data_IF_222018904429
#
_entry.id   IF_222018904429
#
_cell.length_a   1.000
_cell.length_b   1.000
_cell.length_c   1.000
_cell.angle_alpha   90.00
_cell.angle_beta   90.00
_cell.angle_gamma   90.00
#
_symmetry.space_group_name_H-M   'P 1'
#
loop_
_entity.id
_entity.type
_entity.pdbx_description
1 polymer ?
#
# COMPACT_ATOMS: atom_id res chain seq x y z
N UNK A 1 -10.68 14.67 -6.75
CA UNK A 1 -10.60 15.38 -6.13
C UNK A 1 -12.04 16.50 -7.06
N UNK A 2 -12.65 17.25 -6.18
CA UNK A 2 -13.54 18.23 -6.95
C UNK A 2 -12.51 19.61 -7.66
N UNK A 3 -12.69 19.91 -8.71
CA UNK A 3 -11.89 20.76 -9.64
C UNK A 3 -12.51 22.26 -8.74
N UNK A 4 -13.30 22.61 -8.70
CA UNK A 4 -13.71 23.94 -7.55
C UNK A 4 -13.21 23.80 -6.34
N UNK A 5 -12.49 24.49 -5.71
CA UNK A 5 -11.37 24.69 -4.50
C UNK A 5 -13.21 25.61 -3.20
N UNK A 6 -13.21 25.23 -2.52
CA UNK A 6 -13.41 26.28 -1.79
C UNK A 6 -12.30 27.06 -0.85
N UNK A 7 -12.78 28.38 -1.15
CA UNK A 7 -11.37 29.57 -0.89
C UNK A 7 -12.37 30.54 0.39
N UNK A 8 -13.45 30.28 0.91
CA UNK A 8 -13.68 31.05 2.29
C UNK A 8 -13.62 30.19 3.52
N UNK A 9 -13.01 31.29 4.57
CA UNK A 9 -13.21 30.23 5.48
C UNK A 9 -14.36 30.35 6.58
N UNK A 10 -14.65 29.60 7.96
CA UNK A 10 -15.80 29.31 8.45
C UNK A 10 -15.95 30.76 8.65
N UNK A 11 -14.89 31.83 9.19
CA UNK A 11 -15.06 32.76 9.91
C UNK A 11 -15.91 33.90 8.90
N UNK A 12 -15.20 34.02 7.59
CA UNK A 12 -15.42 35.16 6.37
C UNK A 12 -17.57 34.29 5.90
N UNK A 13 -17.74 33.25 5.84
CA UNK A 13 -18.41 32.50 5.50
C UNK A 13 -18.26 32.06 4.42
N UNK A 14 -19.71 30.97 4.23
CA UNK A 14 -19.25 30.26 2.75
C UNK A 14 -20.49 30.74 1.95
N UNK A 15 -19.92 30.69 0.78
CA UNK A 15 -21.08 30.47 -0.33
C UNK A 15 -21.81 29.72 -0.66
N UNK A 16 -23.42 29.79 -1.38
CA UNK A 16 -24.43 28.89 -1.02
C UNK A 16 -23.28 27.66 -2.26
N UNK A 17 -22.99 28.06 -3.09
CA UNK A 17 -22.04 26.60 -3.58
C UNK A 17 -20.90 25.92 -3.02
N UNK A 18 -20.08 26.28 -2.49
CA UNK A 18 -19.09 26.27 -1.71
C UNK A 18 -19.24 24.78 0.10
N UNK A 19 -20.71 26.05 0.27
CA UNK A 19 -21.55 25.25 1.26
C UNK A 19 -22.24 23.59 1.21
N UNK A 20 -22.62 23.44 -0.04
CA UNK A 20 -23.16 22.44 -1.34
C UNK A 20 -21.84 21.79 -1.51
N UNK A 21 -21.10 21.87 -1.96
CA UNK A 21 -20.06 20.67 -1.80
C UNK A 21 -19.29 20.44 -0.88
N UNK A 22 -19.21 21.08 0.30
CA UNK A 22 -18.65 20.78 1.64
C UNK A 22 -19.75 19.31 2.13
N UNK A 23 -21.08 19.82 2.06
CA UNK A 23 -21.98 18.77 2.54
C UNK A 23 -21.76 17.33 2.08
N UNK A 24 -21.54 17.74 0.75
CA UNK A 24 -21.24 16.13 0.30
C UNK A 24 -20.40 15.23 0.49
N UNK A 25 -18.83 16.22 1.36
CA UNK A 25 -17.80 15.47 1.72
C UNK A 25 -18.38 14.85 3.37
N UNK A 26 -19.03 15.80 3.74
CA UNK A 26 -19.94 15.76 4.78
C UNK A 26 -20.46 14.10 5.16
N UNK A 27 -21.56 14.29 4.17
CA UNK A 27 -22.24 13.26 4.05
C UNK A 27 -21.72 11.76 4.01
N UNK A 28 -20.87 12.21 3.19
CA UNK A 28 -20.21 10.64 2.82
C UNK A 28 -19.60 10.05 3.99
N UNK A 29 -18.66 11.14 4.12
CA UNK A 29 -18.22 10.98 5.62
C UNK A 29 -18.93 10.41 6.81
N UNK A 30 -19.82 10.62 7.27
CA UNK A 30 -21.03 10.36 8.07
C UNK A 30 -21.44 9.21 7.67
N UNK A 31 -21.40 8.72 6.79
CA UNK A 31 -22.39 7.63 6.07
C UNK A 31 -20.79 6.35 6.41
N UNK A 32 -20.24 6.51 5.85
CA UNK A 32 -18.93 5.80 5.87
C UNK A 32 -18.35 5.49 7.06
N UNK A 33 -18.39 6.76 8.25
CA UNK A 33 -18.18 6.25 9.75
C UNK A 33 -19.19 5.38 10.15
N UNK A 34 -20.54 5.11 9.64
CA UNK A 34 -21.37 4.21 10.00
C UNK A 34 -21.55 2.98 9.60
N UNK A 35 -20.95 2.76 8.11
CA UNK A 35 -20.68 1.39 7.69
C UNK A 35 -19.62 0.94 8.04
N UNK A 36 -18.46 1.64 8.37
CA UNK A 36 -16.71 1.33 8.77
C UNK A 36 -16.79 0.33 9.87
N UNK A 37 -17.70 1.33 10.71
CA UNK A 37 -18.06 1.40 12.33
C UNK A 37 -18.43 -0.01 12.26
N UNK A 38 -19.26 -0.34 11.90
CA UNK A 38 -20.44 -1.77 12.12
C UNK A 38 -19.44 -2.86 11.61
N UNK A 39 -18.89 -2.78 10.27
CA UNK A 39 -17.66 -3.55 9.69
C UNK A 39 -16.48 -4.09 10.87
N UNK A 40 -15.62 -2.90 11.34
CA UNK A 40 -14.94 -2.63 12.22
C UNK A 40 -15.50 -3.57 13.49
N UNK A 41 -16.34 -3.54 14.03
CA UNK A 41 -17.63 -4.17 15.11
C UNK A 41 -17.70 -5.32 14.54
N UNK A 42 -17.79 -6.15 13.50
CA UNK A 42 -17.73 -7.06 13.32
C UNK A 42 -16.44 -7.94 13.35
N UNK A 43 -15.76 -7.61 12.65
CA UNK A 43 -14.34 -7.93 12.56
C UNK A 43 -13.66 -8.77 14.28
N UNK A 44 -13.70 -7.58 15.30
CA UNK A 44 -13.24 -7.48 16.04
C UNK A 44 -14.26 -8.80 17.04
N UNK A 45 -15.63 -9.07 16.51
CA UNK A 45 -16.57 -10.81 17.23
C UNK A 45 -15.69 -11.54 16.45
N UNK A 46 -15.33 -12.06 15.23
CA UNK A 46 -14.81 -12.52 14.81
C UNK A 46 -13.70 -13.13 15.43
N UNK A 47 -12.61 -12.13 15.56
CA UNK A 47 -11.61 -12.31 16.05
C UNK A 47 -11.76 -12.83 17.34
N UNK A 48 -12.51 -12.31 18.21
CA UNK A 48 -12.38 -12.41 19.35
C UNK A 48 -13.34 -14.21 19.64
N UNK A 49 -14.12 -14.50 18.56
CA UNK A 49 -14.48 -15.87 18.32
C UNK A 49 -13.76 -16.72 18.34
N UNK A 50 -12.49 -16.82 17.56
CA UNK A 50 -11.72 -17.33 16.53
C UNK A 50 -10.39 -17.38 18.41
N UNK A 51 -10.46 -16.74 18.81
CA UNK A 51 -9.00 -16.59 20.16
C UNK A 51 -9.94 -16.83 21.40
N UNK A 52 -11.12 -17.22 21.74
CA UNK A 52 -11.30 -17.32 22.64
C UNK A 52 -11.26 -18.31 23.52
N UNK A 53 -10.65 -19.49 22.83
CA UNK A 53 -10.36 -20.61 23.63
C UNK A 53 -8.49 -20.34 23.95
N UNK A 54 -8.00 -19.36 23.93
CA UNK A 54 -6.48 -19.26 23.64
C UNK A 54 -6.49 -18.64 25.33
N UNK A 55 -5.85 -19.65 26.22
CA UNK A 55 -5.86 -19.29 27.65
C UNK A 55 -4.16 -19.66 28.33
N UNK A 56 -3.72 -18.97 28.98
CA UNK A 56 -2.88 -19.53 29.90
C UNK A 56 -2.74 -20.57 30.80
N UNK A 57 -1.93 -22.14 30.16
CA UNK A 57 -2.84 -23.11 30.73
C UNK A 57 -1.30 -23.74 31.86
N UNK A 58 -0.27 -23.56 31.22
CA UNK A 58 1.06 -23.69 32.02
C UNK A 58 2.81 -23.04 32.08
N UNK A 59 3.00 -23.12 32.87
CA UNK A 59 4.30 -22.24 32.92
C UNK A 59 5.27 -22.31 31.79
N UNK A 60 5.91 -23.91 31.33
CA UNK A 60 6.38 -24.28 30.12
C UNK A 60 5.90 -25.29 28.99
N UNK A 61 6.31 -25.03 27.74
CA UNK A 61 6.02 -25.82 26.84
C UNK A 61 7.08 -26.78 26.07
N UNK A 62 8.36 -26.25 27.11
CA UNK A 62 9.54 -27.14 26.49
C UNK A 62 10.07 -26.39 25.38
N UNK A 63 9.41 -26.08 24.75
CA UNK A 63 9.94 -25.69 23.62
C UNK A 63 11.66 -24.95 23.44
N UNK A 64 12.47 -25.40 22.60
CA UNK A 64 13.76 -24.64 22.25
C UNK A 64 13.80 -23.86 21.06
N UNK A 65 12.53 -23.53 20.61
CA UNK A 65 12.43 -22.51 19.12
C UNK A 65 12.12 -21.40 19.63
N UNK A 66 13.02 -20.28 19.28
CA UNK A 66 12.81 -19.03 19.37
C UNK A 66 13.23 -17.94 18.14
N UNK A 67 12.81 -16.94 18.22
CA UNK A 67 12.70 -15.80 16.73
C UNK A 67 13.91 -15.04 17.33
N UNK A 68 14.95 -14.93 16.52
CA UNK A 68 16.02 -13.93 16.18
C UNK A 68 15.51 -12.21 16.08
N UNK A 69 16.05 -11.74 17.17
CA UNK A 69 15.79 -10.18 16.58
C UNK A 69 17.15 -9.67 16.97
N UNK A 70 17.16 -9.04 15.85
CA UNK A 70 18.62 -8.31 15.73
C UNK A 70 18.53 -6.46 15.51
N UNK A 71 19.39 -6.02 15.94
CA UNK A 71 18.83 -4.69 16.09
C UNK A 71 19.81 -4.18 14.45
N UNK A 72 20.60 -4.97 13.60
CA UNK A 72 21.30 -4.45 12.55
C UNK A 72 20.57 -4.35 11.15
N UNK A 73 19.34 -5.15 11.35
CA UNK A 73 18.30 -4.84 10.20
C UNK A 73 17.91 -3.79 9.52
N UNK A 74 17.78 -2.57 9.86
CA UNK A 74 17.37 -1.10 9.43
C UNK A 74 16.58 -1.14 10.55
N UNK A 75 16.07 -2.03 11.46
CA UNK A 75 15.26 -0.92 12.55
C UNK A 75 15.59 -0.14 13.58
N UNK A 76 15.27 0.79 13.87
CA UNK A 76 15.29 1.90 15.03
C UNK A 76 15.65 1.52 15.96
N UNK A 77 16.30 1.77 16.98
CA UNK A 77 16.66 1.27 18.46
C UNK A 77 15.46 1.25 19.15
N UNK A 78 14.50 2.29 18.45
CA UNK A 78 13.01 2.54 19.79
C UNK A 78 12.46 1.08 19.59
N UNK A 79 12.21 0.76 18.22
CA UNK A 79 11.80 -0.93 17.63
C UNK A 79 12.31 -2.03 17.77
N UNK A 80 13.52 -1.65 18.14
CA UNK A 80 14.36 -2.98 19.01
C UNK A 80 14.13 -3.15 20.33
N UNK A 81 13.82 -1.92 21.06
CA UNK A 81 13.40 -2.54 22.43
C UNK A 81 12.23 -2.59 22.50
N UNK A 82 11.19 -1.70 21.89
CA UNK A 82 9.87 -1.93 22.00
C UNK A 82 9.48 -3.77 21.83
N UNK A 83 9.80 -4.19 20.95
CA UNK A 83 10.04 -5.59 20.64
C UNK A 83 10.32 -6.67 21.58
N UNK A 84 11.39 -6.15 22.55
CA UNK A 84 12.32 -7.36 23.78
C UNK A 84 11.78 -6.87 24.82
N UNK A 85 10.91 -5.76 24.85
CA UNK A 85 10.11 -5.19 26.38
C UNK A 85 9.50 -6.27 26.68
N UNK A 86 8.84 -6.93 27.67
CA UNK A 86 8.72 -7.91 28.45
C UNK A 86 7.98 -9.38 27.60
N UNK A 87 9.33 -9.57 26.90
CA UNK A 87 9.38 -11.28 26.52
C UNK A 87 10.26 -11.66 27.07
N UNK A 88 10.48 -13.00 27.00
CA UNK A 88 11.45 -13.99 27.75
C UNK A 88 12.51 -15.04 26.61
N UNK A 89 13.62 -15.23 27.41
CA UNK A 89 14.76 -15.28 26.13
C UNK A 89 14.51 -16.82 26.10
N UNK A 90 14.97 -17.42 25.05
CA UNK A 90 15.23 -18.67 24.36
C UNK A 90 16.10 -18.92 24.91
N UNK A 91 17.45 -18.79 24.46
CA UNK A 91 18.83 -18.93 24.58
C UNK A 91 19.47 -18.06 25.80
N UNK A 92 20.65 -18.64 26.41
CA UNK A 92 21.73 -17.96 27.28
C UNK A 92 22.46 -16.98 26.33
N UNK A 93 22.69 -15.84 27.02
CA UNK A 93 23.00 -14.50 26.51
C UNK A 93 24.46 -14.59 27.41
N UNK A 94 25.69 -14.58 26.47
CA UNK A 94 27.27 -14.82 26.95
C UNK A 94 27.62 -13.64 26.46
N UNK A 95 28.66 -12.82 27.28
CA UNK A 95 29.78 -11.76 26.74
C UNK A 95 30.96 -12.43 27.18
N UNK A 96 31.63 -13.18 26.29
CA UNK A 96 33.23 -13.26 26.97
C UNK A 96 32.26 -14.96 27.46
N UNK A 97 33.29 -14.97 28.39
CA UNK A 97 33.10 -15.57 29.33
C UNK A 97 31.85 -15.97 30.46
N UNK A 98 31.45 -14.44 30.65
CA UNK A 98 30.63 -14.03 31.47
C UNK A 98 28.94 -14.21 31.50
N UNK A 99 28.24 -15.00 31.79
CA UNK A 99 26.44 -15.20 31.39
C UNK A 99 26.39 -14.04 31.92
N UNK A 100 25.23 -13.20 30.85
CA UNK A 100 24.35 -11.80 31.40
C UNK A 100 22.92 -12.19 31.46
N UNK A 101 22.21 -13.07 30.60
CA UNK A 101 21.11 -13.05 31.37
C UNK A 101 20.98 -15.10 30.83
N UNK A 102 20.07 -15.37 31.76
CA UNK A 102 20.05 -16.74 31.35
C UNK A 102 18.83 -17.43 30.26
N UNK A 103 18.55 -17.92 30.09
CA UNK A 103 17.96 -18.93 29.07
C UNK A 103 16.14 -18.99 30.28
N UNK A 104 14.90 -18.76 29.72
CA UNK A 104 13.55 -18.08 30.19
C UNK A 104 13.81 -17.33 31.23
N UNK A 105 15.13 -16.34 31.61
CA UNK A 105 15.01 -15.04 32.05
C UNK A 105 14.30 -13.95 31.51
N UNK A 106 12.79 -13.21 32.12
CA UNK A 106 12.31 -12.37 31.85
C UNK A 106 12.81 -10.78 31.32
N UNK A 107 12.76 -10.05 30.22
CA UNK A 107 13.38 -8.89 29.66
C UNK A 107 13.04 -7.71 30.17
N UNK A 108 13.54 -7.18 30.56
CA UNK A 108 13.18 -5.68 31.65
C UNK A 108 14.06 -4.70 31.04
N UNK A 109 13.86 -3.57 31.02
CA UNK A 109 14.30 -2.43 30.83
C UNK A 109 15.94 -2.29 31.06
N UNK A 110 16.21 -2.89 32.46
CA UNK A 110 17.67 -3.18 33.16
C UNK A 110 18.44 -4.10 32.01
N UNK A 111 18.51 -5.03 31.75
CA UNK A 111 18.96 -6.14 30.82
C UNK A 111 19.08 -5.43 29.11
N UNK A 112 17.50 -4.92 28.80
CA UNK A 112 17.22 -4.19 26.92
C UNK A 112 19.11 -2.75 27.31
N UNK A 113 18.97 -2.23 27.79
CA UNK A 113 20.19 -0.96 28.25
C UNK A 113 21.18 -1.63 27.67
N UNK A 114 21.73 -2.57 29.07
CA UNK A 114 22.61 -3.31 28.52
C UNK A 114 22.92 -4.45 27.04
N UNK A 115 22.20 -4.97 27.04
CA UNK A 115 22.37 -5.40 25.50
C UNK A 115 22.16 -4.10 23.82
N UNK A 116 21.81 -2.91 24.29
CA UNK A 116 22.02 -1.98 23.71
C UNK A 116 23.47 -1.39 23.55
N UNK A 117 23.92 -1.43 24.60
CA UNK A 117 25.85 -0.77 25.31
C UNK A 117 26.29 -1.58 24.65
N UNK A 118 26.39 -3.23 25.00
CA UNK A 118 27.15 -3.85 24.39
C UNK A 118 27.21 -4.17 22.94
N UNK A 119 26.32 -4.00 21.85
CA UNK A 119 25.86 -4.15 20.43
C UNK A 119 25.34 -5.43 20.51
N UNK A 120 24.88 -6.05 20.85
CA UNK A 120 24.53 -7.61 21.30
C UNK A 120 24.37 -7.99 19.68
N UNK A 121 24.71 -9.71 19.75
CA UNK A 121 24.25 -10.20 19.29
C UNK A 121 22.81 -10.84 18.78
N UNK A 122 22.44 -11.63 17.95
CA UNK A 122 21.21 -11.81 17.26
C UNK A 122 20.49 -12.14 18.83
N UNK A 123 19.32 -11.10 19.07
CA UNK A 123 18.69 -12.22 20.39
C UNK A 123 17.58 -12.96 20.00
N UNK A 124 17.58 -14.42 20.44
CA UNK A 124 16.24 -15.02 20.22
C UNK A 124 15.71 -15.01 21.57
N UNK A 125 14.46 -15.32 21.33
CA UNK A 125 13.15 -15.04 21.96
C UNK A 125 11.90 -16.11 21.82
N UNK A 126 11.55 -15.81 23.12
CA UNK A 126 10.29 -16.89 22.90
C UNK A 126 9.00 -16.63 22.35
N UNK A 127 8.26 -17.06 21.80
CA UNK A 127 7.08 -16.23 20.95
C UNK A 127 5.66 -17.18 21.07
N UNK A 128 4.43 -16.80 20.93
CA UNK A 128 3.40 -17.76 21.10
C UNK A 128 3.55 -18.44 20.01
N UNK A 129 4.31 -17.96 18.65
CA UNK A 129 3.92 -18.70 17.64
C UNK A 129 5.25 -20.02 17.35
N UNK A 130 6.14 -20.24 18.62
CA UNK A 130 7.12 -21.12 18.70
C UNK A 130 6.13 -22.12 20.02
N UNK A 131 5.45 -21.87 20.09
CA UNK A 131 4.60 -22.55 21.05
C UNK A 131 4.09 -23.79 20.94
N UNK A 132 4.65 -25.08 21.73
CA UNK A 132 3.92 -26.42 21.15
C UNK A 132 2.60 -26.88 21.51
N UNK A 133 2.07 -25.86 21.82
CA UNK A 133 0.60 -25.96 22.06
C UNK A 133 -0.16 -25.62 20.86
N UNK A 134 -1.21 -26.00 20.56
CA UNK A 134 -1.91 -25.86 19.34
C UNK A 134 -3.34 -25.11 19.65
N UNK A 135 -3.66 -24.94 21.19
CA UNK A 135 -5.16 -24.91 21.54
C UNK A 135 -4.97 -24.19 22.94
N UNK A 136 -3.65 -23.96 23.68
CA UNK A 136 -3.40 -22.63 24.84
C UNK A 136 -1.97 -22.50 24.52
N UNK A 137 -1.48 -21.30 25.29
CA UNK A 137 -0.37 -20.44 25.47
C UNK A 137 0.25 -20.81 26.81
N UNK A 138 2.04 -21.18 26.59
CA UNK A 138 2.44 -21.37 27.97
C UNK A 138 2.33 -19.89 28.70
N UNK A 139 2.88 -19.51 29.81
CA UNK A 139 3.46 -18.55 30.59
C UNK A 139 4.80 -17.55 30.08
N UNK A 140 5.59 -18.63 29.81
CA UNK A 140 7.09 -18.18 28.91
C UNK A 140 7.10 -17.56 27.10
N UNK A 141 6.22 -18.22 26.44
CA UNK A 141 5.75 -17.96 25.46
C UNK A 141 5.42 -16.85 25.18
N UNK A 142 4.17 -16.65 25.60
CA UNK A 142 3.65 -15.14 26.08
C UNK A 142 4.52 -14.29 26.67
N UNK A 143 5.04 -14.11 28.16
CA UNK A 143 5.93 -13.14 28.04
C UNK A 143 5.11 -12.52 29.83
N UNK A 144 5.24 -11.19 29.68
CA UNK A 144 4.88 -10.19 30.65
C UNK A 144 3.58 -10.07 30.48
N UNK A 145 2.59 -9.77 31.14
CA UNK A 145 1.31 -9.09 31.13
C UNK A 145 1.12 -7.41 30.79
N UNK A 146 0.27 -6.92 30.15
CA UNK A 146 0.98 -5.37 29.77
C UNK A 146 0.06 -4.59 30.96
N UNK A 147 -0.61 -5.39 31.55
CA UNK A 147 -1.37 -4.83 32.97
C UNK A 147 -0.76 -4.62 34.09
N UNK A 148 0.24 -5.52 34.57
CA UNK A 148 0.50 -5.95 35.63
C UNK A 148 2.28 -5.52 35.74
N UNK A 149 2.72 -5.79 34.60
CA UNK A 149 3.91 -5.61 34.19
C UNK A 149 5.12 -7.22 35.09
N UNK A 150 4.29 -7.37 35.69
CA UNK A 150 4.83 -9.09 35.93
C UNK A 150 4.10 -10.43 34.50
N UNK A 151 5.23 -11.57 34.99
CA UNK A 151 4.62 -12.74 34.09
C UNK A 151 3.14 -13.02 34.05
N UNK A 152 2.98 -13.39 32.79
CA UNK A 152 1.53 -13.52 33.02
C UNK A 152 0.79 -14.48 33.83
N UNK A 153 -0.55 -14.59 34.43
CA UNK A 153 -0.72 -15.49 35.31
C UNK A 153 -1.41 -16.52 34.99
N UNK A 154 -1.59 -17.38 35.30
CA UNK A 154 -1.95 -19.03 34.52
C UNK A 154 -3.60 -18.85 34.97
N UNK A 155 -4.18 -19.30 33.72
CA UNK A 155 -5.43 -19.04 33.55
C UNK A 155 -6.37 -17.88 32.85
N UNK A 156 -4.96 -16.64 32.79
CA UNK A 156 -5.48 -15.40 32.24
C UNK A 156 -6.09 -15.83 30.77
N UNK A 157 -7.14 -15.09 29.78
CA UNK A 157 -7.20 -15.29 28.83
C UNK A 157 -7.04 -14.21 28.01
N UNK A 158 -5.50 -14.68 27.17
CA UNK A 158 -4.97 -14.39 26.81
C UNK A 158 -5.53 -13.61 25.16
N UNK A 159 -6.15 -14.64 25.14
CA UNK A 159 -6.71 -14.61 23.72
C UNK A 159 -7.62 -13.63 23.07
N UNK A 160 -9.25 -13.52 24.28
CA UNK A 160 -9.96 -12.78 24.38
C UNK A 160 -8.97 -10.97 24.84
N UNK A 161 -8.15 -10.89 25.48
CA UNK A 161 -7.06 -9.47 25.42
C UNK A 161 -6.67 -9.17 24.40
N UNK A 162 -6.36 -10.19 23.53
CA UNK A 162 -5.42 -10.16 22.26
C UNK A 162 -6.81 -9.42 21.12
N UNK A 163 -7.78 -9.90 21.32
CA UNK A 163 -8.74 -9.60 20.01
C UNK A 163 -9.53 -8.03 20.62
N UNK A 164 -9.47 -7.58 21.70
CA UNK A 164 -9.84 -6.65 22.21
C UNK A 164 -8.91 -5.34 21.83
N UNK A 165 -7.93 -5.73 22.22
CA UNK A 165 -6.36 -4.69 21.78
C UNK A 165 -6.11 -4.89 20.36
N UNK A 166 -7.21 -5.34 19.22
CA UNK A 166 -6.76 -5.74 18.07
C UNK A 166 -8.13 -4.49 17.70
N UNK A 167 -9.02 -4.94 18.33
CA UNK A 167 -10.69 -4.31 17.52
C UNK A 167 -11.33 -2.89 18.07
N UNK A 168 -10.94 -2.88 19.71
CA UNK A 168 -11.45 -1.50 20.30
C UNK A 168 -10.42 -0.41 19.45
N UNK A 169 -9.21 -0.16 19.55
CA UNK A 169 -8.66 0.48 18.23
C UNK A 169 -8.95 0.84 16.99
N UNK A 170 -9.05 -0.55 16.20
CA UNK A 170 -9.54 -0.49 15.24
C UNK A 170 -11.02 0.26 14.91
N UNK A 171 -12.10 0.32 15.55
CA UNK A 171 -13.36 0.70 15.62
C UNK A 171 -13.14 2.24 16.01
N UNK A 172 -11.74 2.49 16.82
CA UNK A 172 -12.11 4.02 17.28
C UNK A 172 -11.26 4.40 16.05
N UNK A 173 -10.16 4.02 15.38
CA UNK A 173 -9.49 5.05 13.74
C UNK A 173 -10.48 5.20 13.18
N UNK A 174 -11.94 4.09 12.97
CA UNK A 174 -12.95 4.72 11.54
C UNK A 174 -13.67 5.48 12.08
N UNK A 175 -13.94 5.82 13.51
CA UNK A 175 -14.55 7.12 14.12
C UNK A 175 -13.66 8.30 13.86
N UNK A 176 -12.45 8.44 13.95
CA UNK A 176 -11.48 9.37 13.95
C UNK A 176 -11.42 9.77 12.79
N UNK A 177 -11.04 8.68 11.18
CA UNK A 177 -10.69 9.16 10.30
C UNK A 177 -11.99 10.11 9.47
N UNK A 178 -12.76 9.66 9.04
CA UNK A 178 -13.90 9.47 8.17
C UNK A 178 -14.91 11.12 8.58
N UNK A 179 -15.25 11.66 9.97
CA UNK A 179 -16.72 12.41 10.23
C UNK A 179 -15.82 13.82 9.75
N UNK A 180 -14.54 13.64 9.46
CA UNK A 180 -13.85 14.99 8.55
C UNK A 180 -14.02 15.19 7.04
N UNK A 181 -14.86 14.07 6.63
CA UNK A 181 -14.65 14.37 5.20
C UNK A 181 -15.22 15.96 4.32
N UNK A 182 -14.50 16.21 3.80
CA UNK A 182 -15.06 17.28 3.29
C UNK A 182 -13.78 18.78 3.68
N UNK A 183 -13.28 17.87 4.32
CA UNK A 183 -11.64 19.06 4.50
C UNK A 183 -10.37 18.12 4.94
N UNK A 184 -9.48 18.58 3.80
CA UNK A 184 -8.61 17.85 3.52
C UNK A 184 -7.23 19.19 3.93
N UNK A 185 -6.69 18.85 5.76
CA UNK A 185 -5.42 19.27 5.30
C UNK A 185 -4.38 18.32 5.31
N UNK A 186 -3.65 18.87 4.23
CA UNK A 186 -2.34 18.33 3.63
C UNK A 186 -1.57 18.38 4.86
N UNK A 187 -0.61 17.29 4.78
CA UNK A 187 0.28 17.14 6.12
C UNK A 187 0.87 18.61 6.10
N UNK A 188 1.52 19.17 7.00
CA UNK A 188 1.78 19.91 7.38
C UNK A 188 3.81 19.75 6.63
N UNK A 189 4.12 20.29 5.68
CA UNK A 189 5.27 20.21 4.62
C UNK A 189 6.40 21.02 5.41
N UNK A 190 7.31 20.20 5.65
CA UNK A 190 8.06 20.36 6.50
C UNK A 190 9.11 21.70 5.76
N UNK A 191 9.51 22.81 6.63
CA UNK A 191 9.75 24.20 6.47
C UNK A 191 11.34 24.39 6.91
N UNK A 192 12.19 24.02 5.50
CA UNK A 192 13.29 24.67 6.21
C UNK A 192 13.79 26.32 6.10
N UNK A 193 13.80 26.91 7.66
CA UNK A 193 14.32 28.05 7.74
C UNK A 193 15.66 28.01 8.57
N UNK A 194 16.20 29.63 7.92
CA UNK A 194 17.17 30.40 8.08
C UNK A 194 17.52 30.74 9.64
N UNK A 195 18.68 30.09 10.27
CA UNK A 195 18.85 30.44 11.48
C UNK A 195 19.87 31.89 11.88
N UNK A 196 19.61 32.72 10.91
CA UNK A 196 20.31 34.39 11.25
C UNK A 196 19.96 34.97 9.73
N UNK A 197 20.29 36.08 10.28
CA UNK A 197 19.62 37.28 9.23
C UNK A 197 21.39 36.63 8.14
N UNK A 198 20.89 37.16 6.83
CA UNK A 198 22.19 37.08 5.91
C UNK A 198 21.93 37.04 4.42
N UNK A 199 22.66 36.73 3.27
CA UNK A 199 22.57 36.88 2.30
C UNK A 199 22.18 35.72 1.72
N UNK A 200 21.23 34.89 1.12
CA UNK A 200 21.42 33.48 0.32
C UNK A 200 22.19 33.87 -0.79
N UNK A 201 22.83 32.61 -1.27
CA UNK A 201 23.53 32.56 -2.39
C UNK A 201 23.12 30.89 -2.45
N UNK A 202 23.67 30.48 -3.93
CA UNK A 202 23.07 28.47 -4.68
C UNK A 202 23.12 29.02 -5.72
N UNK A 203 23.72 27.57 -6.42
CA UNK A 203 23.52 27.80 -7.89
C UNK A 203 22.05 27.46 -8.57
N UNK A 204 22.22 28.48 -9.43
CA UNK A 204 20.87 28.39 -10.18
C UNK A 204 20.56 27.43 -11.04
N UNK A 205 21.89 26.68 -11.53
CA UNK A 205 21.68 25.79 -13.05
C UNK A 205 20.85 24.79 -12.75
N UNK A 206 20.79 24.26 -11.36
CA UNK A 206 20.01 22.68 -10.90
C UNK A 206 18.72 22.78 -10.23
N UNK A 207 18.09 24.20 -10.95
CA UNK A 207 17.16 24.68 -10.19
C UNK A 207 15.94 24.76 -11.54
N UNK A 208 14.39 24.70 -11.60
CA UNK A 208 13.57 24.47 -12.72
C UNK A 208 12.64 25.44 -11.84
N UNK A 209 12.31 26.64 -12.31
CA UNK A 209 11.24 27.34 -12.29
C UNK A 209 9.96 26.81 -11.96
N UNK A 210 8.91 26.38 -11.22
CA UNK A 210 7.99 25.79 -10.83
C UNK A 210 6.49 27.07 -10.11
N UNK A 211 5.34 26.47 -10.11
CA UNK A 211 4.91 27.18 -8.70
C UNK A 211 4.40 25.92 -7.67
N UNK A 212 4.23 26.80 -6.38
CA UNK A 212 3.68 26.18 -5.74
C UNK A 212 2.59 25.89 -5.39
N UNK A 213 1.81 25.04 -4.47
CA UNK A 213 0.03 24.51 -4.24
C UNK A 213 -0.80 25.64 -4.51
N UNK A 214 -0.19 27.16 -3.70
CA UNK A 214 -0.87 28.38 -3.73
C UNK A 214 -1.08 29.06 -4.96
N UNK A 215 0.04 28.53 -5.90
CA UNK A 215 0.21 29.73 -7.10
C UNK A 215 1.57 30.40 -7.34
N UNK A 216 2.17 30.63 -5.98
CA UNK A 216 3.90 31.48 -6.04
C UNK A 216 4.89 30.82 -6.52
N UNK A 217 5.66 31.59 -7.26
CA UNK A 217 6.50 31.02 -8.20
C UNK A 217 7.72 30.42 -6.71
N UNK A 218 8.07 29.36 -7.21
CA UNK A 218 9.16 28.61 -6.54
C UNK A 218 9.73 27.87 -7.69
N UNK A 219 11.20 27.40 -6.99
CA UNK A 219 11.98 26.63 -7.73
C UNK A 219 12.49 25.34 -7.23
N UNK A 220 12.37 24.03 -8.36
CA UNK A 220 12.18 22.75 -7.82
C UNK A 220 13.58 22.42 -8.51
N UNK A 221 14.03 21.83 -7.35
CA UNK A 221 15.73 21.23 -7.02
C UNK A 221 15.41 19.63 -7.82
N UNK A 222 16.17 19.36 -8.41
CA UNK A 222 15.80 17.50 -8.97
C UNK A 222 17.35 16.81 -8.34
N UNK A 223 18.39 17.39 -7.71
CA UNK A 223 19.20 16.28 -7.07
C UNK A 223 18.96 17.15 -5.48
N UNK A 224 19.85 16.22 -4.98
CA UNK A 224 20.24 17.06 -3.50
C UNK A 224 21.36 18.31 -3.77
N UNK A 225 20.59 19.88 -2.65
CA UNK A 225 21.39 21.02 -3.21
C UNK A 225 21.52 21.70 -2.04
N UNK A 226 23.09 22.48 -2.36
CA UNK A 226 23.12 22.96 -0.75
C UNK A 226 23.14 24.39 -1.55
N UNK A 227 22.66 25.31 -0.26
CA UNK A 227 22.15 26.64 0.21
C UNK A 227 23.42 27.37 1.23
N UNK A 228 24.31 28.62 0.64
CA UNK A 228 25.07 29.02 1.39
C UNK A 228 24.22 30.40 2.02
N UNK A 229 23.75 30.55 3.48
CA UNK A 229 23.76 31.60 3.76
C UNK A 229 25.18 32.36 4.62
N UNK A 230 25.24 33.86 4.04
CA UNK A 230 26.18 34.71 4.18
C UNK A 230 25.73 35.93 5.14
N UNK A 231 26.32 36.25 6.40
CA UNK A 231 26.23 37.11 7.38
C UNK A 231 27.60 37.51 7.14
N UNK A 232 27.86 39.06 8.26
CA UNK A 232 28.90 39.71 8.38
C UNK A 232 30.07 38.98 8.92
N UNK A 233 29.99 38.01 9.87
CA UNK A 233 30.89 37.13 10.31
C UNK A 233 30.70 35.40 10.91
N UNK A 234 29.64 34.98 9.56
CA UNK A 234 28.86 33.96 9.87
C UNK A 234 28.50 33.21 8.68
N UNK A 235 29.06 31.97 8.29
CA UNK A 235 28.60 31.35 6.88
C UNK A 235 27.59 29.88 7.31
N UNK A 236 26.75 29.92 6.71
CA UNK A 236 25.73 28.45 7.27
C UNK A 236 25.78 27.99 5.80
N UNK A 237 26.02 26.65 5.73
CA UNK A 237 25.43 25.99 4.31
C UNK A 237 24.84 24.69 5.01
N UNK A 238 22.96 24.85 4.29
CA UNK A 238 22.43 24.15 4.26
C UNK A 238 22.11 22.80 2.71
N UNK A 239 21.89 21.78 3.45
CA UNK A 239 21.86 20.83 2.68
C UNK A 239 20.22 20.43 2.52
N UNK A 240 19.61 20.86 1.46
CA UNK A 240 17.92 20.68 0.93
C UNK A 240 17.68 19.23 -0.14
N UNK A 241 17.09 18.32 0.41
CA UNK A 241 16.81 16.95 -0.25
C UNK A 241 16.23 17.50 -1.70
N UNK A 242 16.66 16.55 -2.54
CA UNK A 242 15.97 16.03 -4.12
C UNK A 242 14.52 16.40 -3.87
N UNK A 243 13.66 16.86 -4.54
CA UNK A 243 12.41 17.39 -5.33
C UNK A 243 11.71 18.42 -4.07
N UNK A 244 12.01 19.14 -3.35
CA UNK A 244 12.17 20.10 -2.41
C UNK A 244 11.54 21.62 -3.87
N UNK A 245 10.66 22.20 -2.81
CA UNK A 245 10.44 23.32 -3.22
C UNK A 245 11.68 24.74 -2.60
N UNK A 246 12.30 25.49 -3.19
CA UNK A 246 12.71 26.85 -3.07
C UNK A 246 11.71 28.02 -2.99
N UNK A 247 11.69 29.00 -1.75
CA UNK A 247 10.81 30.06 -1.88
C UNK A 247 11.81 31.40 -2.59
N UNK A 248 12.83 30.83 -2.12
CA UNK A 248 13.45 32.62 -2.06
C UNK A 248 14.54 32.67 -3.44
N UNK A 249 14.77 33.94 -3.80
CA UNK A 249 15.85 33.89 -5.04
C UNK A 249 16.76 33.97 -4.79
N UNK A 250 18.35 33.83 -5.34
CA UNK A 250 19.69 33.80 -5.18
C UNK A 250 20.03 35.58 -4.87
N UNK A 251 20.67 35.65 -4.38
CA UNK A 251 21.51 36.83 -3.55
C UNK A 251 19.91 37.61 -3.00
N UNK A 252 18.97 37.06 -2.18
CA UNK A 252 18.00 37.71 -1.70
C UNK A 252 18.09 37.86 0.05
N UNK A 253 18.05 38.70 0.49
CA UNK A 253 18.42 38.99 1.80
C UNK A 253 17.32 38.57 2.79
N UNK A 254 17.52 37.57 4.31
CA UNK A 254 16.81 37.10 4.69
C UNK A 254 16.72 37.39 6.21
N UNK A 255 15.51 37.27 6.75
CA UNK A 255 15.67 37.48 7.97
C UNK A 255 15.63 36.20 8.91
N UNK A 256 16.25 35.75 9.84
CA UNK A 256 16.07 35.18 11.10
C UNK A 256 14.48 34.65 11.14
N UNK A 257 14.58 33.02 10.95
CA UNK A 257 13.71 32.17 11.06
C UNK A 257 12.33 32.25 9.78
N UNK A 258 12.80 32.79 8.84
CA UNK A 258 12.12 32.53 7.42
C UNK A 258 12.35 31.57 6.61
N UNK A 259 11.41 31.05 6.39
CA UNK A 259 11.07 30.11 5.41
C UNK A 259 11.99 29.91 4.29
N UNK A 260 12.80 29.31 3.91
CA UNK A 260 13.89 29.28 2.54
C UNK A 260 13.22 28.13 1.53
N UNK A 261 12.41 26.91 2.26
CA UNK A 261 12.14 26.08 1.51
C UNK A 261 11.27 25.06 2.13
N UNK A 262 10.77 24.22 1.23
CA UNK A 262 9.38 23.18 1.47
C UNK A 262 10.16 21.93 0.89
N UNK A 263 10.50 21.29 2.48
CA UNK A 263 10.66 19.41 1.90
C UNK A 263 9.70 19.05 1.63
N UNK A 264 10.12 18.39 0.22
CA UNK A 264 8.70 17.58 -0.16
C UNK A 264 9.46 15.33 -0.12
N UNK A 265 11.13 16.18 0.18
CA UNK A 265 11.33 14.43 0.67
C UNK A 265 11.04 13.71 1.32
N UNK A 266 10.25 12.58 1.89
CA UNK A 266 9.81 11.65 2.77
C UNK A 266 7.81 11.94 3.21
N UNK A 267 7.36 13.09 2.74
CA UNK A 267 6.01 12.42 1.78
C UNK A 267 6.21 11.23 1.58
N UNK A 268 5.46 10.57 1.82
CA UNK A 268 5.27 9.49 0.83
C UNK A 268 4.68 10.36 -0.18
N UNK A 269 4.54 10.12 -1.55
CA UNK A 269 3.38 10.54 -2.66
C UNK A 269 2.36 9.85 -1.72
N UNK A 270 1.16 10.34 -1.32
CA UNK A 270 0.01 9.40 -1.20
C UNK A 270 -0.47 8.55 -1.86
N UNK A 271 0.34 7.00 -2.39
CA UNK A 271 -0.44 6.34 -3.54
C UNK A 271 -1.84 6.67 -3.94
N UNK A 272 -2.24 7.61 -4.47
CA UNK A 272 -3.11 8.29 -5.01
C UNK A 272 -3.42 7.72 -6.28
N UNK A 273 -3.04 6.81 -6.91
CA UNK A 273 -3.43 6.07 -8.25
C UNK A 273 -3.38 4.46 -7.38
N UNK A 274 -4.87 4.36 -6.79
CA UNK A 274 -5.23 3.37 -6.28
C UNK A 274 -5.81 2.72 -8.16
N UNK A 275 -5.14 2.18 -8.01
CA UNK A 275 -4.54 1.17 -9.54
C UNK A 275 -6.15 0.14 -9.48
N UNK A 276 -6.80 0.58 -9.60
CA UNK A 276 -8.59 0.22 -10.17
C UNK A 276 -8.12 -0.89 -11.41
N UNK A 277 -7.82 -2.07 -11.08
CA UNK A 277 -8.26 -3.42 -12.16
C UNK A 277 -9.73 -3.70 -12.42
N UNK A 278 -9.99 -3.03 -13.10
CA UNK A 278 -11.33 -3.61 -13.50
C UNK A 278 -11.35 -4.91 -14.56
N UNK A 279 -12.13 -6.04 -14.33
CA UNK A 279 -12.17 -6.93 -14.82
C UNK A 279 -13.31 -6.68 -16.03
N UNK A 280 -12.91 -7.07 -17.23
CA UNK A 280 -14.15 -6.57 -18.83
C UNK A 280 -14.31 -8.17 -18.62
N UNK A 281 -15.58 -8.28 -18.63
CA UNK A 281 -16.33 -9.85 -19.20
C UNK A 281 -17.09 -9.87 -20.32
N UNK A 282 -17.02 -10.47 -21.25
CA UNK A 282 -18.02 -10.83 -22.20
C UNK A 282 -18.62 -12.32 -22.52
N UNK A 283 -19.48 -12.49 -22.39
CA UNK A 283 -20.92 -13.50 -22.41
C UNK A 283 -20.65 -14.39 -23.99
N UNK A 284 -19.86 -13.64 -24.82
CA UNK A 284 -19.57 -14.01 -26.20
C UNK A 284 -18.04 -14.62 -26.68
N UNK A 285 -17.87 -15.59 -27.05
CA UNK A 285 -16.42 -15.89 -27.11
C UNK A 285 -16.32 -15.31 -28.86
N UNK A 286 -14.64 -14.57 -29.17
CA UNK A 286 -14.99 -13.83 -30.18
C UNK A 286 -12.76 -13.44 -29.88
N UNK A 287 -12.80 -13.01 -31.25
CA UNK A 287 -11.36 -12.15 -31.10
C UNK A 287 -11.42 -10.90 -30.86
N UNK A 288 -10.60 -10.09 -30.14
CA UNK A 288 -10.12 -9.25 -29.49
C UNK A 288 -9.61 -8.00 -30.19
N UNK A 289 -10.12 -7.15 -30.83
CA UNK A 289 -9.55 -6.32 -31.68
C UNK A 289 -9.14 -4.64 -30.92
N UNK A 290 -8.26 -4.27 -30.66
CA UNK A 290 -7.41 -3.03 -29.68
C UNK A 290 -7.12 -2.01 -30.93
N UNK A 291 -7.76 -0.64 -30.71
CA UNK A 291 -7.39 0.46 -31.78
C UNK A 291 -6.11 0.75 -31.50
N UNK A 292 -5.55 0.87 -30.80
CA UNK A 292 -3.76 0.89 -29.90
C UNK A 292 -2.86 -0.06 -29.98
N UNK A 293 -1.63 -0.04 -29.94
CA UNK A 293 -0.48 -1.15 -30.31
C UNK A 293 -0.88 -1.11 -28.68
N UNK A 294 -0.70 -2.63 -28.15
CA UNK A 294 -0.71 -3.46 -26.67
C UNK A 294 0.62 -4.02 -26.67
N UNK A 295 1.00 -3.90 -25.24
CA UNK A 295 2.32 -4.53 -24.70
C UNK A 295 2.38 -5.38 -24.39
N UNK A 296 2.49 -6.50 -24.29
CA UNK A 296 2.46 -7.40 -23.21
C UNK A 296 3.27 -7.75 -22.61
N UNK A 297 2.76 -7.72 -21.00
CA UNK A 297 3.44 -7.53 -19.51
C UNK A 297 4.43 -9.04 -20.07
N UNK A 298 6.01 -8.68 -19.81
CA UNK A 298 7.00 -9.55 -20.12
C UNK A 298 7.43 -10.61 -19.05
N UNK A 299 6.22 -11.20 -18.09
CA UNK A 299 6.52 -12.19 -17.23
C UNK A 299 6.24 -13.48 -17.39
N UNK A 300 4.72 -13.45 -18.55
CA UNK A 300 4.60 -14.71 -19.94
C UNK A 300 4.13 -14.72 -20.72
N UNK A 301 4.42 -15.04 -21.93
CA UNK A 301 4.63 -15.09 -23.42
C UNK A 301 2.88 -15.49 -23.61
N UNK A 302 2.19 -16.27 -22.84
CA UNK A 302 0.67 -16.71 -23.35
C UNK A 302 -0.22 -15.37 -21.98
N UNK A 303 0.35 -14.62 -21.39
CA UNK A 303 -0.76 -14.06 -20.80
C UNK A 303 -1.63 -12.97 -21.29
N UNK A 304 -2.93 -13.41 -20.67
CA UNK A 304 -3.71 -12.37 -21.11
C UNK A 304 -4.14 -11.10 -20.24
N UNK A 305 -2.84 -10.57 -20.22
CA UNK A 305 -3.02 -9.13 -19.36
C UNK A 305 -1.90 -8.16 -20.49
N UNK A 306 -3.06 -7.39 -21.02
CA UNK A 306 -2.50 -6.07 -21.99
C UNK A 306 -2.31 -5.07 -20.94
N UNK A 307 -1.04 -4.49 -21.12
CA UNK A 307 -0.69 -2.93 -20.79
C UNK A 307 -1.36 -2.29 -21.73
N UNK A 308 -2.23 -1.06 -21.64
CA UNK A 308 -2.40 0.09 -22.21
C UNK A 308 -1.85 0.96 -21.96
N UNK A 309 -1.12 1.95 -23.04
CA UNK A 309 -0.08 3.24 -22.66
C UNK A 309 -1.25 4.58 -22.96
N UNK A 310 -2.17 4.08 -23.81
CA UNK A 310 -3.28 5.29 -23.74
C UNK A 310 -4.61 4.88 -23.91
N UNK A 311 -6.05 5.68 -23.05
CA UNK A 311 -7.52 5.49 -23.68
C UNK A 311 -7.22 5.10 -25.02
N UNK A 312 -7.97 3.71 -25.26
CA UNK A 312 -8.22 2.74 -26.36
C UNK A 312 -9.66 2.59 -26.62
N UNK A 313 -10.03 2.17 -27.79
CA UNK A 313 -11.32 1.31 -27.97
C UNK A 313 -11.31 -0.03 -28.19
N UNK A 314 -12.04 -0.74 -27.41
CA UNK A 314 -11.60 -2.27 -27.21
C UNK A 314 -12.94 -3.05 -27.88
N UNK A 315 -13.01 -3.70 -29.23
CA UNK A 315 -13.86 -4.69 -29.90
C UNK A 315 -13.59 -5.78 -30.13
N UNK A 316 -14.83 -6.66 -29.59
CA UNK A 316 -14.89 -8.28 -29.40
C UNK A 316 -15.81 -8.37 -30.56
N UNK A 317 -15.12 -9.10 -31.86
CA UNK A 317 -15.64 -9.87 -32.63
C UNK A 317 -15.81 -11.05 -32.42
N UNK A 318 -17.60 -10.77 -32.02
CA UNK A 318 -18.31 -12.27 -31.83
C UNK A 318 -18.36 -12.98 -33.29
N UNK A 319 -17.31 -14.10 -32.98
CA UNK A 319 -17.03 -15.27 -33.68
C UNK A 319 -17.52 -17.00 -33.27
N UNK A 320 -18.90 -17.97 -34.01
CA UNK A 320 -19.32 -18.47 -33.98
C UNK A 320 -17.93 -19.60 -34.37
N UNK A 321 -17.44 -20.90 -33.59
CA UNK A 321 -15.94 -21.38 -34.47
C UNK A 321 -16.89 -22.59 -35.46
N UNK A 322 -16.94 -22.18 -36.16
CA UNK A 322 -17.36 -22.98 -37.50
C UNK A 322 -16.47 -24.11 -37.92
N UNK A 323 -16.36 -25.57 -36.98
CA UNK A 323 -15.74 -26.57 -37.54
C UNK A 323 -16.00 -27.20 -38.98
N UNK A 324 -15.43 -26.65 -40.01
CA UNK A 324 -15.50 -26.74 -41.29
C UNK A 324 -13.86 -27.11 -41.85
N UNK A 325 -13.42 -28.72 -42.49
CA UNK A 325 -13.82 -29.55 -43.02
C UNK A 325 -14.21 -28.63 -44.37
N UNK A 326 -13.37 -28.39 -45.21
CA UNK A 326 -12.95 -28.42 -46.69
C UNK A 326 -13.50 -27.04 -46.75
N UNK A 327 -12.47 -26.01 -47.15
CA UNK A 327 -12.55 -24.66 -48.31
C UNK A 327 -13.92 -24.78 -49.63
N UNK A 328 -14.63 -23.63 -49.73
CA UNK A 328 -15.03 -23.33 -51.02
C UNK A 328 -15.25 -21.79 -50.67
N UNK A 329 -14.46 -21.08 -51.53
CA UNK A 329 -14.22 -19.91 -51.69
C UNK A 329 -15.52 -19.21 -51.70
N UNK A 330 -15.65 -18.15 -51.16
CA UNK A 330 -16.55 -16.39 -51.29
C UNK A 330 -16.27 -16.21 -52.17
N UNK A 331 -16.77 -16.30 -53.37
CA UNK A 331 -17.26 -14.51 -54.29
C UNK A 331 -17.59 -13.31 -53.88
N UNK A 332 -16.83 -12.39 -53.56
CA UNK A 332 -17.01 -11.02 -52.97
C UNK A 332 -17.95 -10.18 -54.46
N UNK A 333 -19.01 -9.59 -53.74
CA UNK A 333 -19.63 -8.50 -54.34
C UNK A 333 -19.28 -6.98 -53.30
N UNK A 334 -18.97 -6.07 -53.84
CA UNK A 334 -18.40 -4.75 -53.32
C UNK A 334 -17.06 -4.76 -52.35
N UNK A 335 -16.28 -3.89 -52.97
CA UNK A 335 -14.55 -3.49 -52.94
C UNK A 335 -14.01 -3.33 -51.81
N UNK A 336 -14.28 -4.40 -50.50
CA UNK A 336 -13.41 -4.06 -49.66
C UNK A 336 -12.39 -5.11 -49.84
N UNK A 337 -10.91 -4.64 -49.87
CA UNK A 337 -10.21 -5.72 -49.62
C UNK A 337 -8.77 -5.58 -48.42
N UNK A 338 -9.22 -6.69 -47.94
CA UNK A 338 -8.55 -6.63 -46.49
C UNK A 338 -7.87 -8.02 -46.88
N UNK A 339 -6.75 -8.09 -46.83
CA UNK A 339 -5.22 -9.19 -47.07
C UNK A 339 -5.29 -9.85 -46.09
N UNK A 340 -5.97 -11.12 -46.32
CA UNK A 340 -6.22 -12.27 -45.55
C UNK A 340 -4.70 -13.38 -45.77
N UNK A 341 -3.96 -12.98 -44.96
CA UNK A 341 -2.65 -14.21 -44.79
C UNK A 341 -3.20 -14.46 -43.96
N UNK A 342 -3.77 -15.96 -44.58
CA UNK A 342 -4.43 -17.33 -43.44
C UNK A 342 -2.93 -17.85 -42.93
N UNK A 343 -2.23 -17.81 -41.76
CA UNK A 343 -1.62 -18.84 -41.24
C UNK A 343 -2.86 -19.42 -40.58
N UNK A 344 -2.59 -20.88 -40.79
CA UNK A 344 -3.14 -22.09 -40.34
C UNK A 344 -2.22 -22.45 -39.43
N UNK A 345 -2.17 -22.25 -37.77
CA UNK A 345 -2.07 -22.80 -36.89
C UNK A 345 -2.22 -24.45 -37.26
N UNK A 346 -1.28 -25.52 -37.03
CA UNK A 346 -1.13 -26.73 -36.91
C UNK A 346 -1.30 -27.18 -35.42
N UNK A 347 -2.34 -27.72 -34.93
CA UNK A 347 -2.48 -28.57 -33.70
C UNK A 347 -2.08 -29.82 -33.54
N UNK A 348 -0.80 -29.91 -33.13
CA UNK A 348 0.29 -31.01 -32.81
C UNK A 348 -1.07 -31.65 -31.73
N UNK A 349 -1.97 -32.72 -31.70
CA UNK A 349 -2.03 -33.65 -30.70
C UNK A 349 -1.46 -34.82 -30.45
N UNK A 350 -1.18 -34.60 -28.88
CA UNK A 350 -0.50 -36.31 -28.27
C UNK A 350 -1.90 -36.56 -27.15
N UNK A 351 -2.75 -37.63 -28.50
CA UNK A 351 -3.25 -38.78 -28.11
C UNK A 351 -3.28 -39.24 -26.45
N UNK A 352 -3.94 -39.53 -25.90
CA UNK A 352 -5.22 -40.90 -25.70
C UNK A 352 -5.81 -41.00 -24.33
N UNK A 353 -6.79 -42.03 -23.95
CA UNK A 353 -7.82 -42.12 -24.39
C UNK A 353 -9.43 -41.94 -24.63
N UNK A 354 -10.41 -41.65 -25.52
CA UNK A 354 -12.17 -41.32 -25.41
C UNK A 354 -12.30 -42.88 -24.16
N UNK A 355 -13.27 -42.46 -24.01
CA UNK A 355 -15.02 -43.49 -23.58
C UNK A 355 -16.19 -43.15 -24.60
N UNK A 356 -16.50 -43.09 -25.62
CA UNK A 356 -18.13 -43.27 -25.86
C UNK A 356 -18.26 -43.17 -27.05
N UNK A 357 -18.41 -44.35 -28.13
CA UNK A 357 -18.70 -44.95 -28.88
C UNK A 357 -20.62 -44.55 -29.23
N UNK A 358 -21.18 -43.99 -30.47
CA UNK A 358 -21.20 -44.57 -31.25
C UNK A 358 -21.90 -43.68 -32.11
N UNK A 359 -21.29 -43.08 -33.30
CA UNK A 359 -21.69 -42.51 -34.26
C UNK A 359 -23.48 -42.78 -35.19
N UNK A 360 -24.35 -41.60 -35.58
CA UNK A 360 -24.98 -41.76 -36.92
C UNK A 360 -25.02 -39.78 -37.35
N UNK A 361 -24.62 -39.59 -38.67
CA UNK A 361 -24.70 -38.68 -39.39
C UNK A 361 -26.31 -38.33 -39.51
N UNK A 362 -26.83 -37.17 -39.58
CA UNK A 362 -27.33 -36.41 -40.91
C UNK A 362 -28.05 -34.67 -40.50
N UNK A 363 -27.34 -33.95 -41.15
CA UNK A 363 -28.08 -32.50 -41.80
C UNK A 363 -28.41 -31.74 -40.88
N UNK A 364 -28.10 -30.49 -40.21
CA UNK A 364 -28.68 -29.13 -40.16
C UNK A 364 -28.53 -28.47 -41.34
N UNK A 365 -30.32 -27.74 -41.24
CA UNK A 365 -30.77 -26.91 -42.48
C UNK A 365 -30.43 -25.39 -41.30
N UNK A 366 -29.55 -24.06 -42.46
CA UNK A 366 -28.98 -23.35 -42.19
C UNK A 366 -30.34 -22.25 -41.59
N UNK A 367 -30.38 -21.54 -40.34
CA UNK A 367 -31.28 -20.46 -39.86
C UNK A 367 -30.20 -19.47 -39.74
N UNK A 368 -30.32 -17.95 -40.50
CA UNK A 368 -29.63 -16.98 -40.71
C UNK A 368 -29.98 -16.17 -39.05
N UNK A 369 -29.09 -15.60 -38.12
CA UNK A 369 -28.98 -14.32 -37.35
C UNK A 369 -27.66 -13.45 -37.33
N UNK A 370 -28.40 -12.54 -37.95
CA UNK A 370 -27.31 -11.11 -37.71
C UNK A 370 -27.82 -10.55 -36.09
N UNK A 371 -27.01 -10.48 -35.45
CA UNK A 371 -27.02 -9.74 -34.42
C UNK A 371 -25.73 -8.89 -33.78
N UNK A 372 -25.36 -7.80 -34.53
CA UNK A 372 -24.52 -6.90 -33.94
C UNK A 372 -24.82 -5.89 -32.30
N UNK A 373 -24.15 -6.43 -30.85
CA UNK A 373 -23.78 -5.79 -30.54
C UNK A 373 -22.47 -4.92 -30.12
N UNK A 374 -23.33 -3.91 -29.80
CA UNK A 374 -21.84 -2.65 -29.58
C UNK A 374 -22.05 -2.11 -27.39
N UNK A 375 -20.88 -2.57 -27.57
CA UNK A 375 -20.62 -1.64 -26.30
C UNK A 375 -19.69 -0.89 -25.82
N UNK A 376 -20.50 0.55 -25.28
CA UNK A 376 -19.56 2.04 -25.30
C UNK A 376 -18.89 1.85 -24.29
N UNK A 377 -17.87 2.16 -23.90
CA UNK A 377 -16.91 2.17 -22.53
C UNK A 377 -16.09 3.25 -22.93
N UNK A 378 -16.06 4.38 -22.73
CA UNK A 378 -15.60 5.35 -22.82
C UNK A 378 -14.47 5.96 -21.13
N UNK A 379 -13.34 5.23 -21.09
CA UNK A 379 -12.94 5.61 -19.76
C UNK A 379 -11.99 6.70 -20.15
N UNK A 380 -12.30 7.96 -19.68
CA UNK A 380 -11.06 9.15 -19.46
C UNK A 380 -10.83 9.00 -18.21
N UNK A 381 -9.49 9.75 -18.23
CA UNK A 381 -8.18 9.47 -17.39
C UNK A 381 -8.59 10.35 -15.69
#
# INVERSE_FOLDING_TARGET
MIDLPIQSNLREGLSLTEYIISCYGARKGVVDTAIRTADAGYLTRRLVEVVQHIIVRRRDCGTIQGISVSPKNGMTETFFVQTLMGRVLADDIYIGLRCIATRNQDIGIGLINQFIAFRAQPIYIRTPFTCRSTSWICQLCYGRSPTHGDLVELGEAVGIIAGQSIGEPGTQLTLRTFHTGGVFTGGTAQHVRTPFHGKIKFNEDLLHPTRTRHGHPAFLCSTDFYVTIESRDMIHDLSIPAKSLILVQNDQYVESEQVIAEIRTGMSTFPFKERVQKHIYSESGGELHWSTDVYHTPKHPYSNVHLLPKTSHLWVLAGSSCRSGRVSLLVHKDQDQMNVDSFSVEERFLSIPDLSMTNNQVRCKVLDTSSKGEIFGTVTD
#
